data_IF_579165296425
#
_entry.id   IF_579165296425
#
_cell.length_a   1.000
_cell.length_b   1.000
_cell.length_c   1.000
_cell.angle_alpha   90.00
_cell.angle_beta   90.00
_cell.angle_gamma   90.00
#
_symmetry.space_group_name_H-M   'P 1'
#
loop_
_entity.id
_entity.type
_entity.pdbx_description
1 polymer ?
#
# COMPACT_ATOMS: atom_id res chain seq x y z
N UNK A 1 0.37 -21.04 12.53
CA UNK A 1 -0.04 -20.98 11.92
C UNK A 1 0.71 -20.62 11.64
N UNK A 2 0.23 -20.70 11.99
CA UNK A 2 0.41 -20.00 10.77
C UNK A 2 0.37 -20.19 10.08
N UNK A 3 0.45 -19.97 9.78
CA UNK A 3 0.84 -19.69 9.06
C UNK A 3 0.24 -19.83 8.18
N UNK A 4 0.48 -19.83 8.76
CA UNK A 4 -0.27 -19.90 7.05
C UNK A 4 -1.11 -19.79 7.23
N UNK A 5 -1.18 -19.51 7.83
CA UNK A 5 -1.76 -19.60 7.38
C UNK A 5 -2.06 -18.60 6.50
N UNK A 6 -1.29 -18.34 6.61
CA UNK A 6 -1.15 -17.07 5.88
C UNK A 6 -1.85 -17.50 4.58
N UNK A 7 -2.60 -16.82 4.48
CA UNK A 7 -3.26 -16.96 3.40
C UNK A 7 -2.80 -16.31 1.95
N UNK A 8 -3.12 -16.73 0.96
CA UNK A 8 -2.35 -16.45 -0.40
C UNK A 8 -3.30 -15.27 -0.25
N UNK A 9 -4.00 -14.32 0.46
CA UNK A 9 -4.34 -13.19 0.05
C UNK A 9 -4.04 -12.33 1.25
N UNK A 10 -3.40 -12.47 2.15
CA UNK A 10 -3.30 -11.56 3.36
C UNK A 10 -2.55 -10.55 3.00
N UNK A 11 -2.69 -9.36 2.87
CA UNK A 11 -2.47 -8.31 2.80
C UNK A 11 -1.57 -7.65 4.31
N UNK A 12 0.01 -7.51 3.57
CA UNK A 12 0.64 -7.07 4.59
C UNK A 12 1.20 -5.72 4.92
N UNK A 13 1.09 -4.87 6.23
CA UNK A 13 0.88 -3.59 6.48
C UNK A 13 2.25 -3.17 7.06
N UNK A 14 2.87 -1.99 6.56
CA UNK A 14 3.65 -1.67 6.74
C UNK A 14 3.87 -0.02 7.13
N UNK A 15 3.92 0.68 8.20
CA UNK A 15 3.86 1.55 8.85
C UNK A 15 5.31 2.35 8.10
N UNK A 16 5.29 3.83 7.61
CA UNK A 16 6.11 4.44 6.94
C UNK A 16 6.36 5.97 7.49
N UNK A 17 7.40 6.97 7.59
CA UNK A 17 7.01 7.84 7.99
C UNK A 17 6.91 9.05 6.54
N UNK A 18 6.77 8.98 5.33
CA UNK A 18 6.80 9.51 4.30
C UNK A 18 6.56 8.92 3.09
N UNK A 19 5.35 8.74 3.05
CA UNK A 19 4.84 7.62 2.05
C UNK A 19 4.96 8.38 0.62
N UNK A 20 4.93 9.15 0.48
CA UNK A 20 5.17 9.67 -1.00
C UNK A 20 6.35 9.37 -1.26
N UNK A 21 7.98 9.38 -0.67
CA UNK A 21 9.11 9.39 -1.06
C UNK A 21 9.33 7.56 -1.06
N UNK A 22 8.51 7.02 -0.26
CA UNK A 22 8.43 5.32 -0.25
C UNK A 22 7.82 5.13 -1.83
N UNK A 23 6.83 5.40 -1.94
CA UNK A 23 6.33 5.29 -2.92
C UNK A 23 7.20 5.60 -4.41
N UNK A 24 7.76 6.88 -4.25
CA UNK A 24 8.38 7.17 -5.52
C UNK A 24 9.71 6.15 -5.73
N UNK A 25 10.48 5.89 -4.11
CA UNK A 25 11.29 5.16 -4.31
C UNK A 25 11.26 3.83 -5.10
N UNK A 26 10.02 3.21 -4.45
CA UNK A 26 9.81 1.75 -4.71
C UNK A 26 9.14 1.97 -6.80
N UNK A 27 8.78 3.11 -7.15
CA UNK A 27 8.52 3.39 -8.40
C UNK A 27 9.67 2.94 -9.03
N UNK A 28 10.58 3.72 -8.93
CA UNK A 28 11.72 3.85 -9.40
C UNK A 28 12.67 2.43 -9.70
N UNK A 29 12.26 1.46 -8.80
CA UNK A 29 12.61 -0.06 -8.59
C UNK A 29 12.01 -0.97 -9.66
N UNK A 30 10.57 -0.40 -10.21
CA UNK A 30 9.81 -1.35 -10.98
C UNK A 30 8.61 -1.94 -10.25
N UNK A 31 8.23 -1.04 -8.92
CA UNK A 31 7.23 -1.89 -8.20
C UNK A 31 5.59 -1.02 -8.97
N UNK A 32 5.00 -1.56 -9.20
CA UNK A 32 3.72 -1.12 -9.80
C UNK A 32 2.61 -0.68 -8.90
N UNK A 33 1.92 0.23 -8.18
CA UNK A 33 1.33 1.03 -7.23
C UNK A 33 -0.49 0.93 -7.79
N UNK A 34 -1.34 -0.12 -7.18
CA UNK A 34 -2.64 -0.41 -7.50
C UNK A 34 -3.63 1.43 -7.23
N UNK A 35 -4.15 1.69 -8.00
CA UNK A 35 -5.10 3.07 -8.00
C UNK A 35 -6.52 2.46 -8.06
N UNK A 36 -7.19 2.94 -7.31
CA UNK A 36 -8.38 3.55 -6.62
C UNK A 36 -9.35 4.27 -7.12
N UNK A 37 -10.72 3.85 -7.65
CA UNK A 37 -11.55 4.97 -7.47
C UNK A 37 -12.74 4.47 -7.43
N UNK A 38 -12.75 4.52 -5.91
CA UNK A 38 -14.46 3.98 -5.59
C UNK A 38 -14.86 5.26 -4.99
N UNK A 39 -16.13 4.70 -4.44
CA UNK A 39 -16.95 5.78 -3.57
C UNK A 39 -15.87 5.62 -2.34
N UNK A 40 -15.51 6.42 -1.41
CA UNK A 40 -14.76 6.58 -0.24
C UNK A 40 -13.45 5.53 -0.67
N UNK A 41 -13.02 5.52 -1.54
CA UNK A 41 -11.65 4.98 -1.58
C UNK A 41 -11.06 5.81 -2.83
N UNK A 42 -10.42 6.75 -3.21
CA UNK A 42 -9.71 7.76 -4.35
C UNK A 42 -8.05 7.41 -4.09
N UNK A 43 -7.35 7.11 -4.97
CA UNK A 43 -6.02 7.32 -4.74
C UNK A 43 -5.64 8.36 -5.73
N UNK A 44 -4.58 9.19 -5.50
CA UNK A 44 -4.03 10.42 -6.08
C UNK A 44 -2.72 10.10 -6.17
N UNK A 45 -1.94 9.57 -7.50
CA UNK A 45 -0.32 9.42 -7.28
C UNK A 45 -0.26 8.31 -6.61
N UNK A 46 -1.25 7.34 -6.77
CA UNK A 46 -1.14 5.91 -6.03
C UNK A 46 -1.42 5.84 -4.45
N UNK A 47 -1.64 7.39 -3.97
CA UNK A 47 -1.94 7.40 -2.60
C UNK A 47 -3.37 8.06 -2.10
N UNK A 48 -4.00 6.96 -1.38
CA UNK A 48 -5.20 7.55 -0.80
C UNK A 48 -4.91 7.81 0.47
N UNK A 49 -5.79 8.96 1.02
CA UNK A 49 -5.90 9.92 1.74
C UNK A 49 -7.38 9.51 2.74
N UNK A 50 -7.18 8.66 4.16
CA UNK A 50 -8.35 7.97 5.34
C UNK A 50 -7.96 8.98 6.23
N UNK A 51 -8.29 10.04 5.86
CA UNK A 51 -8.77 10.90 7.30
C UNK A 51 -7.52 11.35 8.21
N UNK A 52 -6.63 10.29 8.96
CA UNK A 52 -5.57 11.08 9.95
C UNK A 52 -4.47 10.03 9.10
N UNK A 53 -4.50 9.37 8.10
CA UNK A 53 -3.87 8.37 7.34
C UNK A 53 -3.99 8.31 6.07
N UNK A 54 -2.58 8.18 5.46
CA UNK A 54 -2.52 8.06 4.17
C UNK A 54 -2.15 6.50 3.91
N UNK A 55 -2.35 5.58 2.85
CA UNK A 55 -1.91 4.54 2.65
C UNK A 55 -1.93 4.42 0.78
N UNK A 56 -1.02 3.39 0.77
CA UNK A 56 -0.83 2.83 -1.07
C UNK A 56 -0.21 1.30 -1.16
N UNK A 57 -1.16 1.07 -2.05
CA UNK A 57 -0.92 -0.97 -2.46
C UNK A 57 -0.17 -1.00 -3.54
N UNK A 58 0.19 -2.28 -3.12
CA UNK A 58 1.16 -2.80 -4.70
C UNK A 58 0.79 -4.30 -4.28
N UNK A 59 1.39 -4.82 -5.53
CA UNK A 59 1.16 -6.32 -5.76
C UNK A 59 3.14 -6.84 -5.81
N UNK A 60 3.07 -7.84 -5.03
CA UNK A 60 4.44 -8.28 -5.45
C UNK A 60 4.49 -9.21 -6.24
N UNK A 61 5.83 -9.78 -6.55
CA UNK A 61 5.80 -10.19 -7.35
C UNK A 61 5.29 -12.35 -7.40
N UNK A 62 5.12 -12.22 -6.58
CA UNK A 62 4.23 -14.19 -6.12
C UNK A 62 2.60 -13.04 -5.87
N UNK A 63 2.54 -12.14 -6.41
CA UNK A 63 0.58 -11.50 -6.08
C UNK A 63 0.04 -11.51 -5.13
N UNK A 64 1.03 -11.21 -3.56
CA UNK A 64 1.22 -10.93 -2.57
C UNK A 64 0.71 -9.49 -2.51
N UNK A 65 -0.37 -8.53 -1.87
CA UNK A 65 -1.08 -7.44 -1.58
C UNK A 65 -0.29 -7.04 -0.19
N UNK A 66 0.81 -5.69 -0.63
CA UNK A 66 1.14 -5.26 0.66
C UNK A 66 0.45 -3.65 0.34
N UNK A 67 0.88 -3.40 1.73
CA UNK A 67 0.49 -1.72 1.74
C UNK A 67 0.96 -0.68 2.57
N UNK A 68 1.33 0.02 2.20
CA UNK A 68 1.96 0.97 2.65
C UNK A 68 1.19 2.35 3.60
N UNK A 69 1.42 2.56 4.83
CA UNK A 69 0.68 3.45 5.35
C UNK A 69 1.66 4.52 6.38
N UNK A 70 0.66 5.68 6.41
CA UNK A 70 1.42 7.04 6.72
C UNK A 70 0.62 7.47 7.45
N UNK A 71 1.09 7.51 9.23
CA UNK A 71 0.42 8.27 10.14
C UNK A 71 0.73 10.08 10.10
N UNK A 72 -0.51 10.34 9.70
CA UNK A 72 -0.41 11.96 9.89
C UNK A 72 -0.69 12.73 11.15
N UNK A 73 -1.23 12.18 12.32
CA UNK A 73 -0.94 13.05 13.37
C UNK A 73 -0.78 12.37 14.27
#
# INVERSE_FOLDING_TARGET
>A
MPAGAQSENTALSFEVTDLRSEVSTLEGRGVRFQDFELEGLKTVDHIAELGSERAAWFTDSEGNVLCLHEVLG
#
